data_IF_095742662773
#
_entry.id   IF_095742662773
#
_cell.length_a   1.000
_cell.length_b   1.000
_cell.length_c   1.000
_cell.angle_alpha   90.00
_cell.angle_beta   90.00
_cell.angle_gamma   90.00
#
_symmetry.space_group_name_H-M   'P 1'
#
loop_
_entity.id
_entity.type
_entity.pdbx_description
1 polymer ?
#
# COMPACT_ATOMS: atom_id res chain seq x y z
N UNK A 1 19.51 -8.46 4.18
CA UNK A 1 18.66 -7.22 5.12
C UNK A 1 19.40 -6.29 3.61
N UNK A 2 18.54 -5.40 2.37
CA UNK A 2 18.68 -4.62 1.70
C UNK A 2 19.96 -3.84 1.86
N UNK A 3 21.34 -4.26 2.17
CA UNK A 3 21.92 -2.93 2.26
C UNK A 3 22.56 -1.51 1.52
N UNK A 4 21.51 -1.50 0.17
CA UNK A 4 21.44 -0.47 -0.74
C UNK A 4 20.26 0.81 -0.37
N UNK A 5 19.52 0.23 0.61
CA UNK A 5 18.37 1.17 0.57
C UNK A 5 18.18 1.06 2.45
N UNK A 6 18.70 2.22 3.51
CA UNK A 6 18.04 2.51 4.26
C UNK A 6 16.78 3.05 4.44
N UNK A 7 15.79 2.23 4.83
CA UNK A 7 14.37 2.61 4.94
C UNK A 7 14.21 2.41 6.48
N UNK A 8 12.74 3.59 6.77
CA UNK A 8 12.53 4.02 7.87
C UNK A 8 11.11 4.07 7.79
N UNK A 9 10.60 3.54 8.57
CA UNK A 9 8.96 3.23 8.66
C UNK A 9 8.54 3.93 9.74
N UNK A 10 7.01 4.54 9.60
CA UNK A 10 6.04 5.19 10.49
C UNK A 10 4.89 4.65 10.67
N UNK A 11 3.96 4.02 11.42
CA UNK A 11 2.94 3.64 11.38
C UNK A 11 1.80 5.02 12.17
N UNK A 12 1.44 5.77 11.52
CA UNK A 12 0.51 6.82 11.84
C UNK A 12 -0.69 6.38 12.80
N UNK A 13 -1.23 7.06 14.12
CA UNK A 13 -1.96 6.71 15.01
C UNK A 13 -3.06 8.13 15.11
N UNK A 14 -3.96 7.71 16.10
CA UNK A 14 -4.96 8.88 15.85
C UNK A 14 -5.94 9.04 14.13
N UNK A 15 -6.62 9.73 14.17
CA UNK A 15 -7.66 9.84 13.20
C UNK A 15 -7.18 9.90 11.83
N UNK A 16 -5.79 10.19 11.25
CA UNK A 16 -4.98 9.89 10.55
C UNK A 16 -4.67 9.02 9.93
N UNK A 17 -4.67 7.84 10.64
CA UNK A 17 -4.38 6.55 11.03
C UNK A 17 -5.77 5.73 10.18
N UNK A 18 -6.28 6.25 9.93
CA UNK A 18 -7.84 5.60 9.42
C UNK A 18 -7.83 6.00 7.90
N UNK A 19 -6.92 6.77 7.53
CA UNK A 19 -6.63 7.10 5.96
C UNK A 19 -5.64 6.96 5.44
N UNK A 20 -4.31 6.47 6.47
CA UNK A 20 -2.66 6.16 5.96
C UNK A 20 -2.50 5.45 6.60
N UNK A 21 -1.86 4.29 6.08
CA UNK A 21 -1.14 3.19 6.19
C UNK A 21 0.35 3.13 6.87
N UNK A 22 0.80 4.02 6.53
CA UNK A 22 1.88 4.16 6.67
C UNK A 22 2.93 5.56 5.59
N UNK A 23 3.84 5.57 6.23
CA UNK A 23 4.95 7.30 6.70
C UNK A 23 6.19 6.64 6.27
N UNK A 24 6.73 6.49 4.98
CA UNK A 24 8.02 5.88 4.91
C UNK A 24 9.43 7.15 4.76
N UNK A 25 10.78 6.76 4.85
CA UNK A 25 11.70 7.90 4.65
C UNK A 25 12.66 6.78 3.93
N UNK A 26 13.21 7.07 2.96
CA UNK A 26 14.56 6.12 2.16
C UNK A 26 15.45 6.96 1.77
N UNK A 27 16.78 6.55 2.17
CA UNK A 27 17.93 6.91 2.24
C UNK A 27 18.71 5.74 0.62
N UNK A 28 18.78 5.92 -0.45
CA UNK A 28 19.98 4.99 -1.13
C UNK A 28 21.44 4.98 -1.03
N UNK A 29 22.03 4.28 -0.49
CA UNK A 29 23.35 3.93 -0.27
C UNK A 29 24.12 3.69 -1.27
N UNK A 30 23.77 2.82 -2.12
CA UNK A 30 24.48 2.19 -3.73
C UNK A 30 22.74 2.36 -4.21
N UNK A 31 23.06 2.18 -5.90
CA UNK A 31 22.48 2.09 -6.50
C UNK A 31 21.60 0.35 -6.58
N UNK A 32 20.43 0.72 -7.05
CA UNK A 32 19.88 -0.80 -7.02
C UNK A 32 18.32 -0.53 -7.21
N UNK A 33 17.76 -1.93 -6.85
CA UNK A 33 16.14 -2.25 -7.07
C UNK A 33 15.92 -2.66 -5.83
N UNK A 34 14.57 -2.15 -5.74
CA UNK A 34 13.30 -2.83 -4.66
C UNK A 34 12.14 -3.25 -5.00
N UNK A 35 11.35 -3.61 -4.69
CA UNK A 35 10.11 -3.51 -5.19
C UNK A 35 9.06 -3.00 -4.25
N UNK A 36 7.56 -2.41 -4.55
CA UNK A 36 7.11 -1.68 -3.88
C UNK A 36 5.73 -2.23 -3.75
N UNK A 37 5.09 -3.18 -2.98
CA UNK A 37 3.86 -4.27 -2.41
C UNK A 37 2.82 -3.66 -3.19
N UNK A 38 2.17 -4.82 -3.71
CA UNK A 38 0.81 -4.65 -4.27
C UNK A 38 0.13 -4.84 -2.85
N UNK A 39 -1.08 -3.93 -2.25
CA UNK A 39 -1.24 -3.90 -1.19
C UNK A 39 -3.16 -3.17 -1.44
N UNK A 40 -3.34 -2.99 -2.60
CA UNK A 40 -4.56 -2.70 -2.97
C UNK A 40 -5.09 -0.99 -2.58
N UNK A 41 -3.44 0.01 -2.47
CA UNK A 41 -3.76 0.90 -2.06
C UNK A 41 -3.05 1.94 -2.78
N UNK A 42 -3.32 3.37 -2.49
CA UNK A 42 -2.33 4.23 -3.78
C UNK A 42 -1.23 4.96 -2.81
N UNK A 43 -0.70 5.83 -3.24
CA UNK A 43 0.47 6.20 -2.63
C UNK A 43 1.26 8.14 -3.20
N UNK A 44 1.60 8.28 -2.11
CA UNK A 44 2.27 9.78 -3.03
C UNK A 44 3.88 9.64 -2.59
N UNK A 45 4.60 9.76 -3.05
CA UNK A 45 6.57 9.81 -3.52
C UNK A 45 6.78 10.66 -3.70
N UNK A 46 7.87 11.48 -2.57
CA UNK A 46 8.63 12.50 -3.09
C UNK A 46 10.29 12.07 -3.50
N UNK A 47 10.39 12.75 -4.27
CA UNK A 47 12.15 12.97 -4.79
C UNK A 47 12.65 13.84 -4.17
N UNK A 48 13.55 13.62 -3.23
CA UNK A 48 14.39 14.91 -2.44
C UNK A 48 15.67 15.32 -3.16
N UNK A 49 16.32 13.87 -3.49
CA UNK A 49 17.64 14.28 -4.34
C UNK A 49 17.81 12.74 -4.95
N UNK A 50 18.75 12.73 -6.29
CA UNK A 50 19.12 11.80 -6.99
C UNK A 50 18.18 11.49 -8.20
N UNK A 51 18.15 10.41 -8.64
CA UNK A 51 17.70 9.38 -9.41
C UNK A 51 16.16 8.36 -8.44
N UNK A 52 15.42 8.23 -9.53
CA UNK A 52 14.18 7.56 -9.08
C UNK A 52 13.30 7.32 -10.21
N UNK A 53 13.19 5.55 -10.76
CA UNK A 53 12.25 5.08 -11.52
C UNK A 53 10.96 4.05 -11.14
N UNK A 54 10.01 4.71 -11.15
CA UNK A 54 9.07 3.88 -10.71
C UNK A 54 8.34 3.03 -12.30
N UNK A 55 8.50 1.84 -12.15
CA UNK A 55 7.89 0.57 -13.40
C UNK A 55 8.81 1.21 -14.29
N UNK A 56 9.98 1.10 -14.10
CA UNK A 56 10.63 2.32 -15.79
C UNK A 56 10.68 3.42 -16.14
N UNK A 57 9.85 4.19 -15.42
CA UNK A 57 9.59 5.42 -15.73
C UNK A 57 10.28 5.96 -14.98
N UNK A 58 10.85 7.20 -15.21
CA UNK A 58 11.93 8.34 -14.17
C UNK A 58 10.91 8.96 -13.62
N UNK A 59 10.94 9.38 -12.20
CA UNK A 59 10.79 10.19 -11.48
C UNK A 59 11.09 11.79 -11.83
N UNK A 60 10.19 12.23 -12.40
CA UNK A 60 10.95 13.64 -12.96
C UNK A 60 10.27 15.11 -12.47
N UNK A 61 9.08 15.13 -11.34
CA UNK A 61 8.67 16.00 -10.34
C UNK A 61 9.20 15.40 -9.12
N UNK A 62 8.57 16.56 -8.19
CA UNK A 62 8.92 16.59 -6.72
C UNK A 62 8.13 15.65 -6.31
N UNK A 63 7.06 15.65 -6.60
CA UNK A 63 6.14 14.41 -6.15
C UNK A 63 5.45 13.30 -7.29
N UNK A 64 4.90 12.40 -6.83
CA UNK A 64 4.09 11.75 -7.92
C UNK A 64 3.12 10.91 -7.28
N UNK A 65 2.08 10.68 -8.03
CA UNK A 65 1.00 10.09 -7.30
C UNK A 65 1.25 8.15 -7.60
N UNK A 66 1.51 7.61 -6.98
CA UNK A 66 1.43 6.08 -6.90
C UNK A 66 0.09 5.88 -6.96
N UNK A 67 0.06 4.96 -8.43
CA UNK A 67 -1.62 4.37 -8.97
C UNK A 67 -1.39 3.17 -8.20
N UNK A 68 -2.80 2.95 -7.82
CA UNK A 68 -3.64 1.38 -7.70
C UNK A 68 -2.48 0.66 -8.52
N UNK A 69 -1.95 -0.83 -8.29
CA UNK A 69 -1.32 -1.40 -9.13
C UNK A 69 -2.40 -3.08 -8.57
N UNK A 70 -2.16 -3.86 -9.54
CA UNK A 70 -2.60 -5.66 -9.34
C UNK A 70 -1.86 -6.37 -8.74
N UNK A 71 -0.17 -6.00 -9.05
CA UNK A 71 1.01 -6.79 -8.73
C UNK A 71 2.19 -6.00 -8.77
N UNK A 72 2.98 -6.39 -7.91
CA UNK A 72 4.16 -5.27 -7.19
C UNK A 72 4.57 -4.52 -8.18
N UNK A 73 5.49 -3.49 -8.03
CA UNK A 73 6.11 -2.83 -8.95
C UNK A 73 7.75 -2.72 -8.81
N UNK A 74 8.25 -3.18 -10.08
CA UNK A 74 10.22 -2.78 -9.46
C UNK A 74 9.98 -1.33 -9.31
N UNK A 75 11.03 -0.42 -8.27
CA UNK A 75 11.76 0.78 -8.31
C UNK A 75 13.41 0.59 -8.46
N UNK A 76 13.77 1.17 -9.12
CA UNK A 76 14.82 1.15 -9.75
C UNK A 76 15.76 2.81 -9.05
N UNK A 77 16.91 2.68 -8.08
CA UNK A 77 17.21 4.42 -7.97
C UNK A 77 18.97 4.28 -8.08
N UNK A 78 19.21 5.39 -7.91
CA UNK A 78 20.74 5.47 -7.84
C UNK A 78 21.34 5.94 -6.64
N UNK A 79 22.74 5.57 -6.16
CA UNK A 79 23.37 6.04 -4.75
C UNK A 79 22.81 7.73 -4.80
N UNK A 80 22.76 7.36 -3.23
CA UNK A 80 22.91 9.03 -2.46
C UNK A 80 21.27 9.56 -3.46
N UNK A 81 20.18 8.54 -3.61
CA UNK A 81 18.77 8.93 -3.80
C UNK A 81 18.49 9.00 -2.61
N UNK A 82 17.67 10.05 -2.47
CA UNK A 82 16.95 10.95 -0.84
C UNK A 82 15.33 10.82 -1.52
N UNK A 83 14.60 10.04 -0.68
CA UNK A 83 12.98 9.87 -1.20
C UNK A 83 12.29 9.30 -0.25
N UNK A 84 10.83 9.85 0.02
CA UNK A 84 9.66 9.34 0.76
C UNK A 84 8.65 9.19 0.43
N UNK A 85 7.64 8.78 1.43
CA UNK A 85 5.98 8.67 0.84
C UNK A 85 4.89 8.79 2.15
N UNK A 86 4.08 8.84 1.38
CA UNK A 86 2.49 8.22 2.43
C UNK A 86 2.20 7.19 1.37
N UNK A 87 1.94 6.18 2.32
CA UNK A 87 1.24 4.96 1.79
C UNK A 87 -0.37 5.11 2.42
N UNK A 88 -1.57 5.35 1.51
CA UNK A 88 -2.41 4.81 2.28
C UNK A 88 -3.28 4.15 2.32
N UNK A 89 -3.95 3.46 3.36
CA UNK A 89 -4.74 2.50 3.22
C UNK A 89 -6.01 1.94 2.17
N UNK A 90 -6.24 1.33 1.61
CA UNK A 90 -7.33 0.67 0.57
C UNK A 90 -8.38 2.08 0.46
N UNK A 91 -9.02 2.62 -0.45
CA UNK A 91 -9.80 3.68 -0.34
C UNK A 91 -9.10 4.64 -0.08
N UNK A 92 -8.66 4.81 1.22
CA UNK A 92 -7.63 6.25 2.27
C UNK A 92 -7.61 7.16 0.97
N UNK A 93 -7.12 7.65 0.24
CA UNK A 93 -6.90 8.94 -0.75
C UNK A 93 -7.84 9.28 -1.29
N UNK A 94 -8.79 8.24 -1.82
CA UNK A 94 -10.21 8.55 -2.46
C UNK A 94 -10.74 9.04 -1.52
N UNK A 95 -11.29 8.60 -0.16
CA UNK A 95 -11.66 9.33 0.90
C UNK A 95 -11.46 10.72 0.89
N UNK A 96 -9.98 10.86 1.18
CA UNK A 96 -9.84 12.27 1.46
C UNK A 96 -10.16 13.19 0.05
N UNK A 97 -9.54 12.68 -0.98
CA UNK A 97 -9.90 13.40 -2.48
C UNK A 97 -11.74 13.74 -2.40
N UNK A 98 -12.37 13.08 -1.84
CA UNK A 98 -14.02 13.15 -2.17
C UNK A 98 -14.52 14.09 -1.04
N UNK A 99 -13.40 14.35 -0.26
CA UNK A 99 -14.10 15.75 1.01
C UNK A 99 -12.82 16.98 0.80
N UNK A 100 -12.11 16.65 -0.38
CA UNK A 100 -11.25 17.89 -0.61
C UNK A 100 -10.52 17.88 0.39
N UNK A 101 -10.07 17.03 1.62
CA UNK A 101 -8.99 17.52 2.15
C UNK A 101 -7.57 18.11 1.49
N UNK A 102 -7.44 18.71 2.70
CA UNK A 102 -5.77 19.29 2.51
C UNK A 102 -4.84 18.55 1.83
N UNK A 103 -4.41 17.52 2.74
CA UNK A 103 -3.28 16.65 2.54
C UNK A 103 -3.25 15.69 1.20
N UNK A 104 -4.16 16.00 0.50
CA UNK A 104 -4.10 15.44 -1.14
C UNK A 104 -4.15 16.34 -2.11
N UNK A 105 -4.69 17.93 -1.81
CA UNK A 105 -4.66 18.84 -2.53
C UNK A 105 -3.15 18.84 -3.06
N UNK A 106 -3.03 19.26 -4.90
CA UNK A 106 -1.65 19.25 -5.44
C UNK A 106 -1.07 20.02 -4.91
N UNK A 107 -1.88 21.43 -4.55
CA UNK A 107 -0.70 22.70 -3.79
C UNK A 107 0.13 22.06 -2.59
N UNK A 108 -0.42 21.38 -1.38
CA UNK A 108 -0.17 21.31 -0.32
C UNK A 108 1.13 19.64 -0.57
N UNK A 109 0.77 18.92 -1.48
CA UNK A 109 2.01 18.00 -1.93
C UNK A 109 3.02 18.79 -2.68
N UNK A 110 2.81 20.06 -3.22
CA UNK A 110 3.89 20.69 -3.51
C UNK A 110 5.41 21.68 -2.65
N UNK A 111 4.04 21.93 -1.60
CA UNK A 111 4.75 22.66 -0.43
C UNK A 111 4.79 21.73 0.94
N UNK A 112 4.73 20.60 1.06
CA UNK A 112 5.40 19.72 1.49
C UNK A 112 6.84 18.64 0.63
N UNK A 113 7.00 18.93 -0.54
CA UNK A 113 7.99 18.80 -1.72
C UNK A 113 8.68 19.88 -1.11
N UNK A 114 8.48 20.57 -1.15
CA UNK A 114 9.57 22.03 -1.33
C UNK A 114 9.75 22.35 0.14
N UNK A 115 9.45 22.17 1.35
CA UNK A 115 9.59 22.08 2.90
C UNK A 115 11.13 20.87 2.85
N UNK A 116 10.30 20.25 1.79
CA UNK A 116 11.60 18.60 2.37
C UNK A 116 13.16 19.00 1.11
N UNK A 117 13.22 19.63 0.70
CA UNK A 117 14.24 20.38 -0.09
C UNK A 117 15.28 20.85 1.12
N UNK A 118 14.74 21.77 2.04
CA UNK A 118 15.32 22.41 3.41
C UNK A 118 15.70 21.42 4.57
N UNK A 119 15.27 20.36 4.70
CA UNK A 119 14.98 19.55 5.98
C UNK A 119 14.74 18.35 5.96
N UNK A 120 15.29 17.11 5.19
CA UNK A 120 15.34 15.86 4.68
C UNK A 120 15.12 14.91 5.74
N UNK A 121 14.10 14.21 6.41
CA UNK A 121 14.58 13.75 7.63
C UNK A 121 12.94 13.13 7.68
N UNK A 122 12.51 12.17 8.33
CA UNK A 122 11.36 11.12 9.05
C UNK A 122 10.84 12.15 9.79
N UNK A 123 11.14 12.40 10.86
CA UNK A 123 10.44 13.58 11.64
C UNK A 123 9.99 14.73 11.23
N UNK A 124 10.84 15.32 10.39
CA UNK A 124 10.03 16.63 9.58
C UNK A 124 9.03 16.50 8.73
N UNK A 125 9.34 15.44 8.04
CA UNK A 125 8.20 14.81 7.08
C UNK A 125 6.68 14.08 8.00
N UNK A 126 6.84 13.74 9.22
CA UNK A 126 5.69 13.41 9.55
C UNK A 126 4.84 14.61 10.65
N UNK A 127 5.83 15.13 10.59
CA UNK A 127 5.19 17.23 11.28
C UNK A 127 4.68 17.71 10.39
N UNK A 128 4.95 18.20 8.87
CA UNK A 128 4.57 18.34 7.82
C UNK A 128 3.40 17.79 7.37
N UNK A 129 3.23 16.52 7.34
CA UNK A 129 2.17 15.83 7.19
C UNK A 129 1.12 15.90 8.20
N UNK A 130 1.61 15.95 9.47
CA UNK A 130 0.14 15.91 10.99
C UNK A 130 -0.37 17.55 10.40
N UNK A 131 0.56 18.69 10.19
CA UNK A 131 0.30 20.02 10.12
C UNK A 131 -0.83 20.28 8.96
N UNK A 132 -0.65 19.68 8.09
CA UNK A 132 -1.68 19.41 7.12
C UNK A 132 -2.68 18.48 7.32
N UNK A 133 -3.16 17.87 8.50
CA UNK A 133 -3.62 16.72 8.49
C UNK A 133 -4.74 17.58 9.52
N UNK A 134 -6.05 17.56 9.15
CA UNK A 134 -7.65 18.02 9.97
C UNK A 134 -8.57 16.99 9.47
N UNK A 135 -8.82 16.15 10.39
CA UNK A 135 -10.16 15.48 10.48
C UNK A 135 -10.98 15.88 9.49
N UNK A 136 -11.70 14.56 8.47
CA UNK A 136 -12.68 15.06 7.77
C UNK A 136 -14.04 15.14 8.86
N UNK A 137 -14.47 16.19 8.65
CA UNK A 137 -15.82 16.27 9.36
C UNK A 137 -17.18 15.73 9.10
N UNK A 138 -17.04 15.25 7.71
CA UNK A 138 -18.03 15.05 7.03
C UNK A 138 -18.21 13.40 6.49
N UNK A 139 -19.30 12.69 7.36
CA UNK A 139 -19.63 11.10 7.40
C UNK A 139 -20.42 11.02 6.20
N UNK A 140 -20.32 10.46 4.94
CA UNK A 140 -20.90 9.79 3.90
C UNK A 140 -21.19 8.70 4.20
N UNK A 141 -22.39 7.90 4.33
CA UNK A 141 -23.01 6.65 4.34
C UNK A 141 -22.40 5.70 3.01
N UNK A 142 -21.97 6.65 1.97
CA UNK A 142 -21.49 5.43 1.10
C UNK A 142 -20.24 5.11 1.37
N UNK A 143 -19.01 5.91 2.12
CA UNK A 143 -17.90 5.41 2.24
C UNK A 143 -17.97 4.92 3.67
N UNK A 144 -18.55 4.68 4.66
CA UNK A 144 -19.04 3.66 5.26
C UNK A 144 -19.21 2.56 5.11
N UNK A 145 -20.09 2.83 4.32
CA UNK A 145 -20.18 1.22 3.56
C UNK A 145 -19.61 0.18 2.27
N UNK A 146 -18.61 1.55 2.28
CA UNK A 146 -17.12 0.58 1.34
C UNK A 146 -16.02 0.59 2.19
N UNK A 147 -16.13 1.34 3.11
CA UNK A 147 -15.04 1.12 4.67
C UNK A 147 -15.35 -0.20 5.28
N UNK A 148 -16.64 -0.27 5.59
CA UNK A 148 -16.58 -1.62 6.14
C UNK A 148 -16.49 -2.65 5.20
N UNK A 149 -17.03 -2.47 4.36
CA UNK A 149 -16.51 -4.31 3.47
C UNK A 149 -15.18 -4.18 2.96
N UNK A 150 -14.41 -3.31 3.17
CA UNK A 150 -12.84 -3.23 2.92
C UNK A 150 -12.50 -3.71 3.81
N UNK A 151 -12.45 -2.87 5.30
CA UNK A 151 -12.39 -3.54 6.26
C UNK A 151 -12.66 -5.26 6.81
N UNK A 152 -13.78 -5.59 5.95
CA UNK A 152 -13.75 -7.15 6.28
C UNK A 152 -13.20 -7.91 5.21
N UNK A 153 -12.72 -7.56 4.27
CA UNK A 153 -11.68 -8.18 3.07
C UNK A 153 -10.49 -7.72 3.70
N UNK A 154 -10.05 -6.80 4.71
CA UNK A 154 -8.64 -6.27 4.89
C UNK A 154 -8.27 -7.99 6.13
N UNK A 155 -9.66 -8.00 6.92
CA UNK A 155 -9.12 -9.01 7.56
C UNK A 155 -9.65 -10.64 7.46
N UNK A 156 -9.51 -10.75 6.31
CA UNK A 156 -9.64 -11.90 5.56
C UNK A 156 -10.96 -12.87 5.54
N UNK A 157 -12.69 -11.99 5.58
CA UNK A 157 -13.81 -12.17 5.82
C UNK A 157 -13.96 -12.53 4.47
N UNK A 158 -14.85 -14.16 4.32
CA UNK A 158 -15.20 -14.50 2.94
C UNK A 158 -15.97 -13.48 2.53
N UNK A 159 -16.15 -13.27 0.94
CA UNK A 159 -16.25 -12.16 0.08
C UNK A 159 -18.01 -12.32 0.42
N UNK A 160 -18.56 -13.89 0.41
CA UNK A 160 -20.08 -13.89 0.69
C UNK A 160 -20.78 -13.63 1.84
N UNK A 161 -19.65 -13.68 3.33
CA UNK A 161 -20.10 -13.21 4.18
C UNK A 161 -20.58 -11.99 3.79
N UNK A 162 -19.34 -11.16 3.55
CA UNK A 162 -18.65 -9.98 3.51
C UNK A 162 -20.23 -8.87 3.08
N UNK A 163 -20.55 -9.62 1.79
CA UNK A 163 -21.43 -9.21 1.44
C UNK A 163 -23.43 -9.01 2.15
N UNK A 164 -23.12 -10.31 2.66
CA UNK A 164 -24.46 -10.60 3.25
C UNK A 164 -24.59 -9.66 4.80
N UNK A 165 -23.90 -8.82 5.10
CA UNK A 165 -23.69 -8.68 6.43
C UNK A 165 -24.33 -7.08 6.00
N UNK A 166 -24.07 -6.42 4.73
CA UNK A 166 -24.48 -5.25 4.33
C UNK A 166 -25.91 -4.97 4.11
N UNK A 167 -26.41 -3.79 4.65
CA UNK A 167 -28.05 -3.52 4.07
C UNK A 167 -27.74 -3.02 2.40
N UNK A 168 -26.60 -2.91 1.69
CA UNK A 168 -26.16 -2.34 0.43
C UNK A 168 -26.85 -3.87 -0.55
N UNK A 169 -26.90 -3.79 -2.15
CA UNK A 169 -26.77 -5.04 -2.77
C UNK A 169 -25.74 -5.12 -3.13
N UNK A 170 -25.30 -6.44 -3.46
CA UNK A 170 -23.15 -6.88 -3.50
C UNK A 170 -23.35 -6.02 -4.72
N UNK A 171 -24.53 -5.48 -6.03
CA UNK A 171 -23.73 -4.82 -7.33
C UNK A 171 -23.01 -3.68 -7.13
N UNK A 172 -24.01 -3.21 -5.92
CA UNK A 172 -23.71 -1.71 -5.65
C UNK A 172 -22.62 -1.53 -4.92
N UNK A 173 -22.14 -2.52 -3.78
CA UNK A 173 -20.70 -2.55 -2.90
C UNK A 173 -19.59 -3.01 -4.12
N UNK A 174 -20.24 -3.77 -4.49
CA UNK A 174 -18.62 -4.35 -6.05
C UNK A 174 -18.21 -3.11 -6.51
N UNK A 175 -19.82 -2.22 -7.60
CA UNK A 175 -19.05 -0.73 -7.88
C UNK A 175 -18.66 0.42 -7.16
N UNK A 176 -18.90 0.47 -5.51
CA UNK A 176 -18.38 1.35 -5.02
C UNK A 176 -16.76 1.32 -4.13
N UNK A 177 -16.67 -0.57 -4.03
CA UNK A 177 -14.81 -0.59 -3.99
C UNK A 177 -14.42 -0.40 -5.26
N UNK A 178 -14.92 -0.79 -6.15
CA UNK A 178 -14.04 -0.73 -7.63
C UNK A 178 -13.81 0.85 -8.24
N UNK A 179 -14.91 2.19 -7.77
CA UNK A 179 -15.00 3.41 -8.10
C UNK A 179 -14.04 3.92 -7.07
N UNK A 180 -13.89 3.42 -5.43
CA UNK A 180 -13.18 3.81 -4.57
C UNK A 180 -11.49 3.40 -4.59
N UNK A 181 -11.70 2.04 -4.45
CA UNK A 181 -10.27 1.60 -4.48
C UNK A 181 -9.56 1.15 -6.13
N UNK A 182 -10.07 1.47 -7.17
CA UNK A 182 -9.73 1.38 -8.40
C UNK A 182 -9.74 0.12 -9.06
N UNK A 183 -9.79 -1.34 -8.15
CA UNK A 183 -10.15 -2.58 -8.23
C UNK A 183 -11.06 -2.90 -7.82
N UNK A 184 -11.17 -4.49 -8.03
CA UNK A 184 -12.36 -5.57 -7.29
C UNK A 184 -12.54 -5.75 -6.67
N UNK A 185 -13.35 -6.13 -5.41
CA UNK A 185 -13.51 -6.40 -4.21
C UNK A 185 -13.15 -7.76 -3.98
N UNK A 186 -12.98 -7.92 -5.53
CA UNK A 186 -12.72 -10.00 -5.21
C UNK A 186 -11.02 -10.19 -5.49
N UNK A 187 -10.58 -8.84 -6.29
CA UNK A 187 -8.97 -8.88 -6.67
C UNK A 187 -8.33 -7.87 -5.37
N UNK A 188 -9.07 -7.38 -4.69
CA UNK A 188 -8.59 -6.88 -2.91
C UNK A 188 -8.13 -8.13 -2.34
N UNK A 189 -9.34 -9.22 -2.07
CA UNK A 189 -9.19 -10.05 -1.14
C UNK A 189 -8.07 -10.87 -2.16
N UNK A 190 -8.20 -10.85 -3.21
CA UNK A 190 -7.12 -11.69 -3.76
C UNK A 190 -5.19 -11.59 -3.41
N UNK A 191 -5.09 -10.19 -2.99
CA UNK A 191 -3.64 -9.43 -2.67
C UNK A 191 -3.79 -9.68 -1.30
N UNK A 192 -5.14 -9.23 -0.16
CA UNK A 192 -4.83 -9.54 1.58
C UNK A 192 -4.38 -11.15 1.34
N UNK A 193 -5.28 -11.83 0.80
CA UNK A 193 -4.26 -13.41 0.83
C UNK A 193 -3.62 -13.69 1.00
N UNK A 194 -2.54 -13.01 -0.43
CA UNK A 194 -1.11 -12.97 -0.33
C UNK A 194 -0.61 -12.57 0.34
N UNK A 195 -1.04 -11.10 0.63
CA UNK A 195 -0.31 -11.17 1.94
C UNK A 195 0.16 -11.36 3.11
N UNK A 196 -1.73 -12.65 3.45
CA UNK A 196 -1.69 -13.02 4.96
C UNK A 196 -0.55 -14.81 4.71
N UNK A 197 -0.32 -15.17 3.30
CA UNK A 197 0.29 -15.88 3.07
C UNK A 197 1.99 -15.78 3.36
N UNK A 198 2.20 -14.56 2.79
CA UNK A 198 3.82 -13.68 2.81
C UNK A 198 3.91 -13.50 4.23
N UNK A 199 3.01 -13.25 4.92
CA UNK A 199 2.91 -13.07 6.70
C UNK A 199 3.71 -14.30 7.31
N UNK A 200 2.47 -15.58 6.81
CA UNK A 200 2.92 -16.95 7.38
C UNK A 200 4.18 -17.33 6.68
N UNK A 201 4.73 -17.29 5.67
CA UNK A 201 6.17 -17.70 5.23
C UNK A 201 7.26 -16.88 5.76
N UNK A 202 6.95 -15.69 6.54
CA UNK A 202 8.29 -14.81 7.58
C UNK A 202 8.17 -15.53 8.60
N UNK A 203 7.04 -15.37 9.21
CA UNK A 203 6.70 -15.76 10.85
C UNK A 203 6.24 -17.26 11.18
N UNK A 204 6.17 -18.24 10.21
CA UNK A 204 5.87 -19.57 10.71
C UNK A 204 6.97 -20.38 9.62
N UNK A 205 8.29 -19.77 9.54
CA UNK A 205 8.92 -20.95 8.66
C UNK A 205 8.52 -22.42 8.60
N UNK A 206 8.57 -23.01 10.16
CA UNK A 206 8.29 -24.08 9.97
C UNK A 206 6.87 -24.95 8.92
N UNK A 207 6.09 -23.74 8.91
CA UNK A 207 5.19 -24.33 8.09
C UNK A 207 5.64 -25.07 6.74
N UNK A 208 4.71 -25.73 5.99
CA UNK A 208 4.85 -26.36 4.82
C UNK A 208 3.82 -25.09 3.68
N UNK A 209 4.54 -25.05 2.25
CA UNK A 209 3.51 -24.31 1.55
C UNK A 209 1.98 -25.11 1.36
N UNK A 210 1.72 -26.19 1.41
CA UNK A 210 0.68 -26.81 1.14
C UNK A 210 -0.22 -26.32 2.77
N UNK A 211 0.51 -26.66 3.42
CA UNK A 211 -0.20 -25.76 5.15
C UNK A 211 -0.49 -24.31 5.16
N UNK A 212 0.24 -23.32 4.53
CA UNK A 212 -0.30 -21.96 4.10
C UNK A 212 -0.95 -21.92 3.50
N UNK A 213 -1.06 -22.70 1.91
CA UNK A 213 -1.71 -22.66 0.98
C UNK A 213 -3.67 -23.00 1.60
N UNK A 214 -3.76 -23.65 2.71
CA UNK A 214 -4.93 -24.29 3.12
C UNK A 214 -5.53 -23.28 4.20
N UNK A 215 -4.06 -22.49 5.05
CA UNK A 215 -4.68 -21.61 6.07
C UNK A 215 -4.65 -20.31 5.58
N UNK A 216 -4.23 -20.10 4.43
CA UNK A 216 -4.76 -18.80 3.16
C UNK A 216 -6.10 -18.90 2.75
N UNK A 217 -6.82 -20.14 2.70
CA UNK A 217 -7.98 -20.71 1.81
C UNK A 217 -7.65 -20.13 0.33
N UNK A 218 -6.67 -21.16 -0.07
CA UNK A 218 -6.42 -21.55 -1.33
C UNK A 218 -6.87 -23.06 -1.41
N UNK A 219 -7.11 -23.67 -3.02
CA UNK A 219 -7.63 -24.92 -2.67
C UNK A 219 -6.24 -25.96 -2.60
N UNK A 220 -5.41 -25.48 -3.02
CA UNK A 220 -3.76 -26.29 -3.12
C UNK A 220 -2.76 -25.25 -3.19
N UNK A 221 -1.78 -25.84 -3.26
CA UNK A 221 0.02 -25.25 -3.26
C UNK A 221 -0.29 -24.71 -4.68
N UNK A 222 -0.34 -25.32 -5.92
CA UNK A 222 -0.33 -24.62 -6.97
C UNK A 222 -1.60 -23.18 -7.36
N UNK A 223 -2.60 -23.65 -6.66
CA UNK A 223 -3.19 -22.33 -6.89
C UNK A 223 -2.32 -20.88 -5.95
N UNK A 224 -1.79 -21.71 -4.76
CA UNK A 224 -1.08 -20.03 -3.98
C UNK A 224 0.11 -20.16 -4.75
N UNK A 225 0.66 -20.79 -5.19
CA UNK A 225 2.03 -20.37 -6.67
C UNK A 225 1.54 -19.20 -6.84
N UNK A 226 0.75 -20.05 -7.78
CA UNK A 226 -0.21 -19.10 -9.25
C UNK A 226 -0.61 -17.82 -8.59
N UNK A 227 -1.60 -17.21 -7.76
CA UNK A 227 -1.76 -16.26 -7.34
C UNK A 227 -0.68 -15.31 -6.72
N UNK A 228 0.29 -15.94 -6.09
CA UNK A 228 1.56 -15.60 -5.19
C UNK A 228 2.24 -14.56 -6.31
N UNK A 229 2.58 -15.79 -7.40
CA UNK A 229 3.96 -15.08 -8.38
C UNK A 229 2.97 -13.75 -9.29
N UNK A 230 1.62 -14.07 -9.63
CA UNK A 230 0.40 -12.85 -10.07
C UNK A 230 0.88 -11.94 -9.84
N UNK A 231 0.80 -11.96 -8.49
CA UNK A 231 0.53 -10.20 -7.53
C UNK A 231 2.06 -9.83 -7.24
N UNK A 232 3.25 -10.82 -6.82
CA UNK A 232 4.52 -10.63 -6.56
C UNK A 232 5.59 -10.60 -7.56
N UNK A 233 5.34 -10.98 -8.46
CA UNK A 233 6.56 -11.34 -9.61
C UNK A 233 7.50 -12.01 -8.98
N UNK A 234 7.02 -13.31 -7.84
CA UNK A 234 8.02 -14.06 -7.08
C UNK A 234 6.99 -15.29 -6.74
N UNK A 235 7.79 -16.84 -6.72
CA UNK A 235 7.20 -17.49 -6.50
C UNK A 235 7.04 -17.88 -4.72
N UNK A 236 6.74 -18.68 -4.56
CA UNK A 236 6.38 -18.35 -2.37
C UNK A 236 7.59 -19.05 -2.26
N UNK A 237 8.25 -20.19 -2.93
CA UNK A 237 9.55 -21.17 -2.73
C UNK A 237 10.44 -20.21 -2.14
N UNK A 238 10.89 -19.35 -3.54
CA UNK A 238 11.41 -18.05 -3.87
C UNK A 238 11.60 -16.88 -3.21
N UNK A 239 10.27 -16.80 -2.77
CA UNK A 239 10.41 -16.10 -1.29
C UNK A 239 10.73 -16.42 -0.08
N UNK A 240 10.51 -17.44 -0.12
CA UNK A 240 10.95 -18.12 1.59
C UNK A 240 12.22 -18.59 1.26
N UNK A 241 13.40 -18.90 0.33
CA UNK A 241 14.40 -19.24 0.61
C UNK A 241 15.42 -17.60 0.45
N UNK A 242 14.78 -16.41 0.01
CA UNK A 242 15.09 -15.21 0.19
C UNK A 242 15.31 -14.51 1.41
N UNK A 243 14.42 -14.95 2.44
CA UNK A 243 14.12 -14.37 3.52
C UNK A 243 14.70 -15.49 4.38
N UNK A 244 15.80 -16.28 4.44
CA UNK A 244 16.56 -17.48 5.31
C UNK A 244 17.60 -17.38 5.62
N UNK A 245 18.20 -16.67 4.25
CA UNK A 245 19.32 -15.91 3.74
C UNK A 245 19.90 -14.65 4.87
#
# INVERSE_FOLDING_TARGET
MNDKLLLELYSPTGEIADYVQAIWFARAQFSGESWLPCDGAQGVIFLISGQLNLAGKPLNLPYSMQTISTQSEKVTFTAGSIFCGIRFKPAGHAHLQKVNHSLVAPTTLRDIAQALDQDANLDSFIDLLSAHFNAPEVHHHTIEHTQALIHKIINLTPLTTAYDDSPKGKRQLERYVKNTCGITAKHLARIYRIRQAKKLIKESPQLSLVQIALECGFADQSHLNNEFNAILQITPAKYKKLIQQ
#
